data_IF_133411929097
#
_entry.id   IF_133411929097
#
_cell.length_a   1.000
_cell.length_b   1.000
_cell.length_c   1.000
_cell.angle_alpha   90.00
_cell.angle_beta   90.00
_cell.angle_gamma   90.00
#
_symmetry.space_group_name_H-M   'P 1'
#
loop_
_entity.id
_entity.type
_entity.pdbx_description
1 polymer ?
#
# COMPACT_ATOMS: atom_id res chain seq x y z
N UNK A 1 17.30 -9.21 -0.53
CA UNK A 1 16.22 -8.09 -0.30
C UNK A 1 16.26 -6.67 -0.44
N UNK A 2 17.67 -5.88 0.07
CA UNK A 2 17.65 -4.83 -0.09
C UNK A 2 17.84 -4.25 -1.13
N UNK A 3 18.10 -4.69 -2.44
CA UNK A 3 17.66 -4.66 -4.17
C UNK A 3 16.56 -3.97 -4.27
N UNK A 4 15.34 -5.32 -4.14
CA UNK A 4 14.16 -4.58 -4.22
C UNK A 4 13.42 -3.47 -3.03
N UNK A 5 14.14 -3.67 -2.07
CA UNK A 5 13.67 -2.43 -1.45
C UNK A 5 13.92 -0.99 -1.89
N UNK A 6 15.52 -0.64 -2.31
CA UNK A 6 16.05 0.79 -2.97
C UNK A 6 14.95 0.99 -3.84
N UNK A 7 14.52 -0.02 -5.15
CA UNK A 7 14.09 0.14 -6.35
C UNK A 7 12.51 0.84 -5.93
N UNK A 8 11.86 -0.27 -4.81
CA UNK A 8 10.48 0.17 -4.00
C UNK A 8 11.31 1.79 -3.47
N UNK A 9 11.84 1.70 -3.06
CA UNK A 9 12.18 3.62 -2.13
C UNK A 9 12.30 4.24 -3.30
N UNK A 10 13.07 4.24 -4.24
CA UNK A 10 13.18 4.93 -5.56
C UNK A 10 11.74 5.28 -6.15
N UNK A 11 10.99 4.19 -6.87
CA UNK A 11 9.61 4.46 -6.93
C UNK A 11 8.87 5.01 -6.05
N UNK A 12 8.57 5.18 -4.84
CA UNK A 12 8.15 5.89 -3.96
C UNK A 12 8.70 7.09 -3.77
N UNK A 13 9.89 7.68 -3.89
CA UNK A 13 10.37 8.83 -3.50
C UNK A 13 9.97 9.27 -5.01
N UNK A 14 10.31 8.88 -6.52
CA UNK A 14 9.73 9.68 -7.66
C UNK A 14 8.09 10.34 -7.60
N UNK A 15 7.68 9.40 -7.17
CA UNK A 15 5.77 9.97 -6.90
C UNK A 15 5.81 10.72 -5.62
N UNK A 16 6.38 10.39 -4.92
CA UNK A 16 5.99 11.76 -3.48
C UNK A 16 6.73 13.34 -4.08
N UNK A 17 7.74 13.42 -4.87
CA UNK A 17 8.29 14.10 -5.00
C UNK A 17 7.36 15.22 -6.19
N UNK A 18 6.03 14.77 -6.86
CA UNK A 18 5.62 15.39 -7.46
C UNK A 18 4.18 15.88 -6.56
N UNK A 19 4.17 15.78 -5.77
CA UNK A 19 3.02 15.78 -4.72
C UNK A 19 3.34 16.43 -3.20
N UNK A 20 3.45 17.71 -3.44
CA UNK A 20 3.94 18.83 -2.04
C UNK A 20 3.22 18.71 -0.74
N UNK A 21 1.78 18.25 -1.00
CA UNK A 21 1.38 18.35 0.12
C UNK A 21 1.39 16.27 0.67
N UNK A 22 2.07 15.37 -0.18
CA UNK A 22 2.58 13.96 0.30
C UNK A 22 1.38 13.40 0.63
N UNK A 23 0.65 13.90 1.74
CA UNK A 23 -0.12 12.50 2.20
C UNK A 23 -1.17 12.28 1.70
N UNK A 24 -1.87 12.31 0.65
CA UNK A 24 -2.99 11.42 -0.40
C UNK A 24 -1.55 10.74 -1.23
N UNK A 25 -0.36 11.02 -1.51
CA UNK A 25 0.00 9.85 -2.72
C UNK A 25 0.71 8.86 -1.71
N UNK A 26 1.10 9.01 -0.42
CA UNK A 26 1.76 8.33 0.81
C UNK A 26 0.21 7.16 0.64
N UNK A 27 -0.91 7.79 1.07
CA UNK A 27 -2.15 6.90 1.38
C UNK A 27 -2.10 6.05 0.12
N UNK A 28 -2.14 6.87 -1.35
CA UNK A 28 -2.36 5.71 -2.47
C UNK A 28 -1.23 4.60 -2.73
N UNK A 29 -0.09 4.74 -2.47
CA UNK A 29 1.15 4.05 -2.64
C UNK A 29 0.78 2.81 -1.74
N UNK A 30 0.37 3.02 -0.14
CA UNK A 30 0.35 2.28 0.47
C UNK A 30 -1.37 1.42 0.02
N UNK A 31 -2.29 1.95 -0.44
CA UNK A 31 -3.20 0.93 -0.43
C UNK A 31 -3.10 0.16 -1.92
N UNK A 32 -2.59 0.97 -2.89
CA UNK A 32 -1.90 0.17 -3.66
C UNK A 32 -0.75 -1.15 -3.55
N UNK A 33 0.28 -0.96 -2.90
CA UNK A 33 1.25 -1.82 -2.21
C UNK A 33 0.21 -3.08 -1.75
N UNK A 34 -0.80 -2.90 -1.15
CA UNK A 34 -1.52 -3.91 0.00
C UNK A 34 -2.55 -4.60 -1.14
N UNK A 35 -3.05 -3.55 -2.37
CA UNK A 35 -3.70 -4.99 -3.06
C UNK A 35 -2.95 -5.22 -3.95
N UNK A 36 -1.45 -4.91 -4.86
CA UNK A 36 -0.66 -5.65 -5.34
C UNK A 36 -0.01 -6.58 -4.27
N UNK A 37 -0.07 -7.03 -3.35
CA UNK A 37 0.33 -7.76 -2.13
C UNK A 37 -1.29 -8.91 -2.31
N UNK A 38 -2.19 -8.84 -2.09
CA UNK A 38 -3.36 -9.96 -2.07
C UNK A 38 -3.25 -10.07 -3.48
N UNK A 39 -3.49 -9.07 -4.59
CA UNK A 39 -3.47 -9.69 -5.91
C UNK A 39 -2.65 -10.97 -6.20
N UNK A 40 -0.88 -10.80 -6.62
CA UNK A 40 0.25 -11.08 -6.83
C UNK A 40 0.57 -12.64 -6.16
N UNK A 41 0.36 -12.41 -4.53
CA UNK A 41 0.94 -13.45 -3.92
C UNK A 41 2.38 -13.71 -3.83
N UNK A 42 3.05 -12.20 -4.08
CA UNK A 42 4.31 -12.12 -5.00
C UNK A 42 5.35 -13.07 -3.86
N UNK A 43 6.75 -13.28 -4.47
CA UNK A 43 7.84 -13.65 -3.47
C UNK A 43 8.69 -12.96 -2.53
N UNK A 44 9.44 -13.56 -1.69
CA UNK A 44 9.93 -12.76 -0.88
C UNK A 44 10.97 -11.19 -1.44
N UNK A 45 11.39 -11.46 -2.56
CA UNK A 45 11.58 -10.33 -3.66
C UNK A 45 10.61 -9.02 -3.80
N UNK A 46 9.85 -9.43 -4.67
CA UNK A 46 8.82 -8.43 -4.60
C UNK A 46 7.69 -8.01 -3.22
N UNK A 47 7.29 -9.07 -2.78
CA UNK A 47 6.84 -8.55 -1.74
C UNK A 47 7.68 -7.54 -0.47
N UNK A 48 8.08 -8.70 0.58
CA UNK A 48 9.47 -7.72 1.16
C UNK A 48 10.47 -6.80 0.40
N UNK A 49 10.94 -7.11 -0.40
CA UNK A 49 11.92 -6.33 -1.30
C UNK A 49 11.38 -4.93 -1.69
N UNK A 50 10.26 -5.02 -2.84
CA UNK A 50 10.06 -4.29 -4.34
C UNK A 50 8.72 -3.21 -3.53
N UNK A 51 7.64 -4.01 -3.11
CA UNK A 51 6.01 -3.54 -2.34
C UNK A 51 6.51 -2.87 -0.82
N UNK A 52 8.18 -3.56 -0.30
CA UNK A 52 8.16 -3.34 1.05
C UNK A 52 8.61 -1.81 1.24
N UNK A 53 9.59 -1.92 0.35
CA UNK A 53 10.25 -0.70 -0.05
C UNK A 53 9.17 0.77 -0.54
N UNK A 54 8.55 0.06 -1.68
CA UNK A 54 7.47 1.24 -1.87
C UNK A 54 6.13 2.04 -1.23
N UNK A 55 5.92 0.68 -0.13
CA UNK A 55 4.97 1.37 1.22
C UNK A 55 5.79 1.78 2.16
N UNK A 56 4.95 2.87 2.96
CA UNK A 56 5.71 3.45 4.05
C UNK A 56 4.84 4.06 4.95
N UNK A 57 4.84 3.11 6.54
CA UNK A 57 4.00 3.41 7.79
C UNK A 57 4.86 4.98 8.23
N UNK A 58 5.90 5.12 8.41
CA UNK A 58 6.59 6.21 8.66
C UNK A 58 6.04 7.47 8.11
N UNK A 59 6.57 7.76 6.49
CA UNK A 59 6.02 9.28 6.12
C UNK A 59 4.47 9.08 6.02
N UNK A 60 3.74 7.92 6.15
CA UNK A 60 2.26 8.24 6.72
C UNK A 60 1.67 9.30 8.14
N UNK A 61 2.50 8.52 9.19
CA UNK A 61 2.35 8.80 10.11
C UNK A 61 2.92 10.39 10.33
N UNK A 62 3.86 10.40 10.03
CA UNK A 62 4.62 12.12 9.75
C UNK A 62 3.66 12.99 9.63
N UNK A 63 2.69 12.89 8.31
CA UNK A 63 2.19 13.54 7.43
C UNK A 63 0.81 13.47 8.22
N UNK A 64 0.28 12.15 8.77
CA UNK A 64 -1.35 12.44 9.71
C UNK A 64 -0.63 13.01 11.14
N UNK A 65 0.13 13.53 11.81
CA UNK A 65 0.59 13.85 12.55
C UNK A 65 0.89 15.17 12.55
N UNK A 66 0.14 16.14 11.35
CA UNK A 66 0.26 17.43 11.59
C UNK A 66 -0.83 17.95 11.00
N UNK A 67 -2.05 16.92 11.27
CA UNK A 67 -3.37 17.27 11.16
C UNK A 67 -4.06 17.23 12.28
N UNK A 68 -5.06 17.91 12.67
CA UNK A 68 -5.99 17.85 13.64
C UNK A 68 -6.61 16.67 13.92
N UNK A 69 -6.55 16.53 15.60
CA UNK A 69 -7.20 15.26 16.12
C UNK A 69 -7.33 14.42 15.31
N UNK A 70 -9.41 14.92 15.45
CA UNK A 70 -10.28 14.43 14.59
C UNK A 70 -10.00 14.05 12.80
N UNK A 71 -9.05 15.07 12.22
CA UNK A 71 -8.90 14.51 11.15
C UNK A 71 -7.97 13.76 11.08
N UNK A 72 -6.86 13.52 11.58
CA UNK A 72 -5.66 12.26 11.95
C UNK A 72 -6.42 11.20 12.23
N UNK A 73 -7.73 11.34 12.91
CA UNK A 73 -8.10 9.88 13.85
C UNK A 73 -9.45 9.67 12.18
N UNK A 74 -9.74 10.00 11.80
CA UNK A 74 -10.47 9.92 10.44
C UNK A 74 -9.79 9.26 9.09
N UNK A 75 -8.62 10.14 8.97
CA UNK A 75 -7.41 9.67 7.94
C UNK A 75 -7.05 8.42 8.61
N UNK A 76 -6.17 8.09 9.90
CA UNK A 76 -5.96 6.63 10.40
C UNK A 76 -7.08 5.95 10.05
N UNK A 77 -8.36 5.62 10.50
CA UNK A 77 -9.02 4.62 10.39
C UNK A 77 -9.50 4.49 9.27
N UNK A 78 -9.68 5.26 8.10
CA UNK A 78 -9.82 5.19 6.30
C UNK A 78 -8.73 5.07 5.89
N UNK A 79 -7.49 5.15 5.87
CA UNK A 79 -6.44 4.57 5.51
C UNK A 79 -6.20 2.94 5.45
N UNK A 80 -6.46 2.76 7.30
CA UNK A 80 -5.71 1.14 7.69
C UNK A 80 -7.24 0.28 6.61
N UNK A 81 -8.35 0.74 6.54
CA UNK A 81 -9.70 0.28 6.35
C UNK A 81 -9.37 0.00 4.56
N UNK A 82 -9.01 1.22 4.34
CA UNK A 82 -8.51 1.28 2.74
C UNK A 82 -7.78 0.33 2.43
N UNK A 83 -6.46 -0.31 3.43
CA UNK A 83 -4.94 -0.49 2.87
C UNK A 83 -5.84 -2.46 3.20
N UNK A 84 -7.02 -2.66 4.16
CA UNK A 84 -7.33 -3.84 4.18
C UNK A 84 -8.03 -4.33 3.06
N UNK A 85 -9.28 -3.28 2.82
CA UNK A 85 -10.06 -3.55 1.84
C UNK A 85 -9.35 -3.78 0.57
N UNK A 86 -8.29 -3.50 0.12
CA UNK A 86 -7.39 -3.43 -1.23
C UNK A 86 -6.88 -4.90 -0.98
N UNK A 87 -6.55 -4.99 0.04
CA UNK A 87 -5.71 -6.42 -0.24
C UNK A 87 -6.72 -7.47 0.19
N UNK A 88 -7.82 -7.25 0.15
CA UNK A 88 -8.91 -8.09 0.47
C UNK A 88 -9.83 -8.11 -1.15
N UNK A 89 -9.53 -6.85 -1.51
CA UNK A 89 -9.79 -6.93 -3.42
C UNK A 89 -8.56 -7.89 -3.87
N UNK A 90 -7.81 -7.42 -4.02
CA UNK A 90 -6.27 -8.12 -4.66
C UNK A 90 -6.75 -9.65 -4.18
N UNK A 91 -6.98 -10.25 -3.30
CA UNK A 91 -6.93 -11.75 -3.08
C UNK A 91 -8.22 -12.31 -3.75
N UNK A 92 -9.36 -12.13 -3.78
CA UNK A 92 -10.77 -11.97 -4.89
C UNK A 92 -10.14 -12.11 -6.02
N UNK A 93 -9.56 -11.49 -6.43
CA UNK A 93 -8.84 -11.96 -8.17
C UNK A 93 -7.88 -12.46 -8.22
N UNK A 94 -6.97 -12.63 -7.24
CA UNK A 94 -6.14 -14.06 -7.01
C UNK A 94 -6.55 -15.26 -7.29
N UNK A 95 -7.98 -15.40 -6.89
CA UNK A 95 -8.79 -16.95 -6.62
C UNK A 95 -9.13 -17.01 -8.20
N UNK A 96 -8.58 -18.03 -9.16
CA UNK A 96 -9.85 -18.53 -10.01
C UNK A 96 -10.85 -18.89 -9.78
N UNK A 97 -12.06 -18.17 -10.83
CA UNK A 97 -13.60 -18.45 -10.57
C UNK A 97 -13.70 -19.87 -10.56
N UNK A 98 -12.95 -21.08 -11.09
CA UNK A 98 -12.99 -22.07 -11.23
C UNK A 98 -13.81 -23.06 -10.10
N UNK A 99 -13.90 -22.33 -8.95
CA UNK A 99 -14.30 -22.70 -7.65
C UNK A 99 -16.05 -22.85 -7.92
N UNK A 100 -16.47 -21.86 -8.85
CA UNK A 100 -17.84 -22.02 -8.89
C UNK A 100 -18.30 -22.69 -10.10
N UNK A 101 -17.48 -23.82 -10.96
CA UNK A 101 -17.73 -24.97 -12.13
C UNK A 101 -18.20 -26.19 -11.24
N UNK A 102 -17.58 -26.58 -9.64
CA UNK A 102 -18.01 -27.76 -9.24
C UNK A 102 -18.92 -27.79 -7.89
N UNK A 103 -19.68 -27.04 -8.35
CA UNK A 103 -21.22 -27.13 -7.30
C UNK A 103 -22.59 -26.87 -7.94
#
# INVERSE_FOLDING_TARGET
>A
MGCGAAIGAVARYALVTLDPAGLWTTVCINVLGCFLMGWRRPTAFWGTGVLGGFTTFSAYELAVMTLPLATAASVAMATVVGCLCAWVLGDTLQRPTSAKEAA
#
